data_IF_374196464467
#
_entry.id   IF_374196464467
#
_cell.length_a   1.000
_cell.length_b   1.000
_cell.length_c   1.000
_cell.angle_alpha   90.00
_cell.angle_beta   90.00
_cell.angle_gamma   90.00
#
_symmetry.space_group_name_H-M   'P 1'
#
loop_
_entity.id
_entity.type
_entity.pdbx_description
1 polymer ?
#
# COMPACT_ATOMS: atom_id res chain seq x y z
N UNK A 1 0.41 -9.18 -6.91
CA UNK A 1 2.02 -9.08 -6.67
C UNK A 1 1.92 -8.35 -5.42
N UNK A 2 1.70 -6.43 -6.20
CA UNK A 2 1.77 -5.42 -5.55
C UNK A 2 1.11 -5.21 -4.19
N UNK A 3 -0.29 -5.92 -4.78
CA UNK A 3 -1.42 -5.38 -3.01
C UNK A 3 -0.80 -6.25 -2.35
N UNK A 4 0.14 -7.75 -2.26
CA UNK A 4 0.44 -9.02 -1.40
C UNK A 4 1.49 -7.74 -0.57
N UNK A 5 2.76 -7.34 -1.18
CA UNK A 5 3.62 -6.81 -0.99
C UNK A 5 3.35 -5.38 -0.47
N UNK A 6 2.69 -4.03 -0.98
CA UNK A 6 2.37 -2.79 -0.34
C UNK A 6 1.19 -3.06 0.93
N UNK A 7 0.46 -3.63 1.04
CA UNK A 7 -0.99 -3.71 1.99
C UNK A 7 -1.52 -4.77 2.25
N UNK A 8 -1.16 -6.23 1.89
CA UNK A 8 -1.98 -7.05 2.63
C UNK A 8 -0.70 -7.46 3.64
N UNK A 9 0.76 -7.49 2.89
CA UNK A 9 2.08 -7.69 4.34
C UNK A 9 1.79 -7.19 5.78
N UNK A 10 1.35 -5.52 5.59
CA UNK A 10 0.70 -5.09 6.47
C UNK A 10 -0.86 -5.53 7.22
N UNK A 11 -1.55 -5.28 6.17
CA UNK A 11 -2.82 -5.03 6.56
C UNK A 11 -3.28 -6.73 7.52
N UNK A 12 -2.66 -7.68 6.91
CA UNK A 12 -3.66 -9.64 7.10
C UNK A 12 -3.17 -9.57 8.39
N UNK A 13 -1.93 -9.13 8.86
CA UNK A 13 -1.34 -9.71 10.56
C UNK A 13 -1.59 -8.90 10.99
N UNK A 14 -2.27 -7.50 10.61
CA UNK A 14 -2.87 -6.19 11.67
C UNK A 14 -4.08 -6.98 11.77
N UNK A 15 -5.33 -6.91 10.96
CA UNK A 15 -6.74 -7.38 11.28
C UNK A 15 -6.95 -8.93 10.97
N UNK A 16 -5.99 -9.42 11.02
CA UNK A 16 -6.50 -11.17 10.78
C UNK A 16 -5.55 -11.26 11.45
N UNK A 17 -4.54 -11.31 12.38
CA UNK A 17 -3.43 -11.70 13.01
C UNK A 17 -2.98 -12.76 12.36
N UNK A 18 -3.00 -12.94 11.08
CA UNK A 18 -2.36 -14.29 10.07
C UNK A 18 -1.61 -13.42 8.99
N UNK A 19 -0.58 -13.45 8.85
CA UNK A 19 0.86 -13.05 7.56
C UNK A 19 0.15 -14.17 5.98
N UNK A 20 -0.12 -13.48 4.86
CA UNK A 20 -0.42 -14.17 3.91
C UNK A 20 0.14 -15.52 3.60
N UNK A 21 0.28 -16.12 2.95
CA UNK A 21 1.11 -17.69 2.95
C UNK A 21 1.87 -17.35 2.01
N UNK A 22 1.37 -17.19 0.60
CA UNK A 22 1.96 -16.34 -0.79
C UNK A 22 2.67 -15.58 -0.06
N UNK A 23 2.96 -14.53 0.96
CA UNK A 23 4.12 -14.05 1.09
C UNK A 23 5.22 -14.63 1.76
N UNK A 24 4.69 -15.36 2.64
CA UNK A 24 6.20 -15.96 3.29
C UNK A 24 6.46 -17.24 2.05
N UNK A 25 6.21 -17.74 1.42
CA UNK A 25 6.57 -18.61 0.17
C UNK A 25 7.44 -17.71 -0.49
N UNK A 26 7.22 -16.48 -1.12
CA UNK A 26 8.31 -15.68 -1.24
C UNK A 26 9.02 -15.17 -1.13
N UNK A 27 9.31 -14.75 0.67
CA UNK A 27 10.21 -14.67 1.26
C UNK A 27 11.27 -15.68 1.31
N UNK A 28 10.77 -16.82 1.49
CA UNK A 28 11.29 -18.09 1.91
C UNK A 28 12.08 -18.48 0.21
N UNK A 29 11.94 -18.40 -0.80
CA UNK A 29 12.59 -18.58 -1.65
C UNK A 29 13.17 -17.60 -2.23
N UNK A 30 13.12 -16.31 -1.65
CA UNK A 30 14.10 -15.57 -2.15
C UNK A 30 15.05 -15.15 -0.83
N UNK A 31 15.44 -15.78 -0.18
CA UNK A 31 16.47 -16.55 1.30
C UNK A 31 15.90 -14.77 2.45
N UNK A 32 14.71 -13.83 2.17
CA UNK A 32 14.46 -13.09 2.78
C UNK A 32 13.54 -12.93 3.78
N UNK A 33 13.13 -13.92 4.20
CA UNK A 33 12.30 -14.44 5.33
C UNK A 33 12.70 -13.90 6.73
N UNK A 34 12.21 -13.11 7.76
CA UNK A 34 12.83 -12.71 8.78
C UNK A 34 12.90 -14.08 9.77
N UNK A 35 13.70 -13.64 10.86
CA UNK A 35 13.53 -14.76 11.71
C UNK A 35 12.67 -14.71 12.67
N UNK A 36 11.91 -15.91 12.71
CA UNK A 36 10.30 -16.03 13.76
C UNK A 36 10.71 -16.54 15.00
N UNK A 37 10.97 -16.37 16.07
CA UNK A 37 10.98 -16.39 17.27
C UNK A 37 9.81 -17.59 17.68
N UNK A 38 9.72 -19.07 18.61
CA UNK A 38 8.53 -19.02 19.57
C UNK A 38 7.61 -18.29 20.00
N UNK A 39 6.62 -18.36 19.35
CA UNK A 39 5.48 -17.25 20.15
C UNK A 39 5.18 -16.21 19.15
N UNK A 40 5.87 -15.89 18.18
CA UNK A 40 5.68 -14.35 17.09
C UNK A 40 4.47 -14.47 16.76
N UNK A 41 4.21 -15.67 16.38
CA UNK A 41 2.79 -16.04 15.52
C UNK A 41 1.71 -15.89 16.26
N UNK A 42 1.80 -16.58 17.72
CA UNK A 42 0.73 -16.38 18.71
C UNK A 42 0.73 -14.98 18.77
N UNK A 43 1.45 -14.30 19.11
CA UNK A 43 1.35 -12.65 19.64
C UNK A 43 1.10 -11.86 18.71
N UNK A 44 0.89 -12.12 17.58
CA UNK A 44 0.38 -11.50 16.41
C UNK A 44 -1.07 -12.11 15.62
N UNK A 45 -1.33 -13.25 16.39
CA UNK A 45 -3.02 -13.96 15.96
C UNK A 45 -3.83 -13.43 17.46
N UNK A 46 -3.02 -13.19 18.70
CA UNK A 46 -3.92 -12.73 19.96
C UNK A 46 -3.92 -11.28 19.34
N UNK A 47 -3.53 -10.65 19.26
CA UNK A 47 -3.41 -8.96 19.26
C UNK A 47 -3.93 -8.06 17.57
N UNK A 48 -4.38 -8.56 17.54
CA UNK A 48 -5.34 -7.86 15.95
C UNK A 48 -5.90 -6.17 16.45
N UNK A 49 -5.57 -4.94 15.67
CA UNK A 49 -6.09 -3.71 15.78
C UNK A 49 -7.72 -3.98 15.94
N UNK A 50 -8.24 -3.01 16.86
CA UNK A 50 -9.49 -2.68 17.01
C UNK A 50 -10.06 -1.52 15.45
N UNK A 51 -9.19 -1.01 15.29
CA UNK A 51 -9.41 0.37 14.35
C UNK A 51 -8.31 0.74 13.19
N UNK A 52 -8.40 0.59 11.86
CA UNK A 52 -7.43 1.26 10.89
C UNK A 52 -7.45 2.70 10.22
N UNK A 53 -6.45 3.12 10.58
CA UNK A 53 -6.08 4.51 10.03
C UNK A 53 -5.86 4.28 8.67
N UNK A 54 -6.60 4.77 6.92
CA UNK A 54 -6.17 4.44 6.01
C UNK A 54 -5.45 5.97 5.22
N UNK A 55 -4.12 5.80 5.30
CA UNK A 55 -3.55 6.98 4.11
C UNK A 55 -3.63 6.75 2.78
N UNK A 56 -4.07 7.80 2.32
CA UNK A 56 -4.01 7.78 0.83
C UNK A 56 -3.70 9.08 0.08
N UNK A 57 -2.86 9.38 -0.90
CA UNK A 57 -2.34 10.61 -1.42
C UNK A 57 -2.19 10.45 -2.68
N UNK A 58 -2.05 9.64 -3.24
CA UNK A 58 -1.83 9.74 -4.85
C UNK A 58 -2.14 7.49 -5.18
N UNK A 59 -2.37 7.38 -6.20
CA UNK A 59 -2.92 6.03 -6.76
C UNK A 59 -1.54 5.31 -7.00
N UNK A 60 -1.33 4.09 -6.46
CA UNK A 60 0.52 3.38 -6.97
C UNK A 60 -0.28 2.50 -7.89
N UNK A 61 0.05 2.77 -9.89
CA UNK A 61 -0.38 1.98 -11.29
C UNK A 61 0.52 1.09 -11.03
N UNK A 62 0.08 0.00 -11.70
CA UNK A 62 1.46 -1.38 -11.43
C UNK A 62 0.96 -1.96 -13.26
N UNK A 63 1.81 -2.45 -13.90
CA UNK A 63 1.27 -3.54 -14.58
C UNK A 63 2.86 -4.97 -14.97
N UNK A 64 2.16 -5.27 -15.54
CA UNK A 64 3.06 -6.87 -15.82
C UNK A 64 4.61 -6.42 -15.95
N UNK A 65 5.59 -6.57 -15.92
CA UNK A 65 6.87 -6.58 -15.96
C UNK A 65 6.88 -7.66 -17.52
N UNK A 66 7.49 -6.95 -18.51
CA UNK A 66 8.11 -7.95 -19.86
C UNK A 66 9.23 -7.91 -19.91
N UNK A 67 10.36 -7.13 -18.83
CA UNK A 67 11.65 -7.91 -18.76
C UNK A 67 11.94 -8.30 -17.00
N UNK A 68 12.72 -9.54 -17.28
CA UNK A 68 12.93 -9.45 -15.42
C UNK A 68 14.05 -8.74 -14.78
N UNK A 69 13.70 -8.03 -13.88
CA UNK A 69 14.37 -6.82 -13.04
C UNK A 69 16.15 -7.86 -12.79
N UNK A 70 17.03 -7.02 -13.53
CA UNK A 70 18.58 -7.67 -12.78
C UNK A 70 18.58 -6.79 -11.70
N UNK A 71 18.50 -6.85 -10.55
CA UNK A 71 19.33 -6.79 -9.36
C UNK A 71 19.66 -7.83 -8.58
N UNK A 72 20.89 -7.54 -7.38
CA UNK A 72 21.48 -8.50 -6.51
C UNK A 72 20.47 -8.39 -5.15
N UNK A 73 19.86 -7.43 -5.03
CA UNK A 73 19.06 -6.60 -3.85
C UNK A 73 17.50 -7.55 -4.22
N UNK A 74 16.93 -8.22 -3.49
CA UNK A 74 15.34 -8.19 -3.51
C UNK A 74 14.72 -6.75 -3.14
N UNK A 75 13.61 -6.77 -4.37
CA UNK A 75 12.58 -5.86 -4.23
C UNK A 75 11.44 -5.98 -4.97
N UNK A 76 10.48 -5.67 -4.09
CA UNK A 76 9.05 -5.53 -4.94
C UNK A 76 8.93 -6.17 -6.82
N UNK A 77 9.52 -4.63 -6.37
CA UNK A 77 10.10 -4.18 -8.15
C UNK A 77 10.30 -5.38 -8.87
N UNK A 78 10.66 -6.42 -8.58
CA UNK A 78 10.94 -7.86 -9.20
C UNK A 78 9.87 -8.28 -10.17
N UNK A 79 8.44 -8.40 -9.44
CA UNK A 79 7.45 -8.75 -9.99
C UNK A 79 6.59 -8.05 -11.07
N UNK A 80 6.43 -6.57 -11.02
CA UNK A 80 5.64 -5.51 -11.14
C UNK A 80 6.74 -4.23 -11.45
N UNK A 81 6.07 -3.48 -12.63
CA UNK A 81 6.13 -2.37 -13.06
C UNK A 81 5.75 -1.28 -12.76
N UNK A 82 5.76 -0.09 -12.34
CA UNK A 82 5.18 1.01 -12.15
C UNK A 82 4.20 1.63 -13.48
N UNK A 83 3.22 1.65 -13.65
CA UNK A 83 2.57 2.05 -14.78
C UNK A 83 2.01 3.36 -14.49
N UNK A 84 2.35 4.49 -15.55
CA UNK A 84 2.08 6.18 -15.18
C UNK A 84 0.83 6.37 -16.56
N UNK A 85 -0.55 6.51 -16.46
CA UNK A 85 -1.09 7.35 -17.84
C UNK A 85 -0.54 8.31 -18.06
N UNK A 86 -0.49 8.09 -19.46
CA UNK A 86 -0.22 9.54 -20.54
C UNK A 86 -1.08 10.52 -19.64
N UNK A 87 -2.27 10.32 -19.99
CA UNK A 87 -3.42 11.55 -19.46
C UNK A 87 -3.42 12.12 -17.74
N UNK A 88 -2.69 10.89 -16.66
CA UNK A 88 -3.14 11.00 -15.67
C UNK A 88 -3.01 13.03 -15.68
N UNK A 89 -4.04 13.02 -14.24
CA UNK A 89 -3.81 14.56 -13.34
C UNK A 89 -2.69 14.69 -12.64
N UNK A 90 -2.13 15.53 -12.71
CA UNK A 90 -0.70 15.64 -12.13
C UNK A 90 -0.21 16.75 -11.12
N UNK A 91 0.42 16.83 -9.94
CA UNK A 91 0.76 17.52 -8.96
C UNK A 91 2.02 17.55 -9.17
N UNK A 92 2.42 18.71 -10.31
CA UNK A 92 3.15 18.99 -10.75
C UNK A 92 4.77 18.97 -9.96
N UNK A 93 4.35 19.75 -9.37
CA UNK A 93 5.14 20.07 -7.84
C UNK A 93 6.03 19.01 -7.32
N UNK A 94 5.13 18.04 -7.02
CA UNK A 94 5.77 16.18 -6.29
C UNK A 94 5.58 15.28 -7.21
N UNK A 95 5.45 15.47 -8.97
CA UNK A 95 5.23 14.24 -9.66
C UNK A 95 4.25 13.23 -9.20
N UNK A 96 3.09 13.34 -8.54
CA UNK A 96 2.56 12.33 -8.17
C UNK A 96 1.17 13.07 -8.65
N UNK A 97 0.55 11.33 -9.36
CA UNK A 97 -1.03 11.21 -9.92
C UNK A 97 -1.92 11.95 -8.76
N UNK A 98 -3.08 12.51 -9.13
CA UNK A 98 -4.03 13.27 -8.30
C UNK A 98 -5.35 11.91 -8.96
N UNK A 99 -5.54 11.61 -7.93
CA UNK A 99 -6.96 10.30 -8.18
C UNK A 99 -7.89 10.02 -7.45
N UNK A 100 -8.78 11.05 -7.54
CA UNK A 100 -9.63 11.10 -6.66
C UNK A 100 -10.62 9.89 -6.08
N UNK A 101 -10.80 8.94 -6.90
CA UNK A 101 -11.87 7.91 -7.14
C UNK A 101 -11.05 6.90 -6.58
N UNK A 102 -9.85 6.69 -6.08
CA UNK A 102 -8.99 4.98 -5.41
C UNK A 102 -9.62 5.27 -4.20
N UNK A 103 -9.91 6.68 -3.32
CA UNK A 103 -10.45 6.76 -2.30
C UNK A 103 -11.74 5.65 -1.61
N UNK A 104 -12.23 5.36 -3.02
CA UNK A 104 -13.69 4.53 -2.72
C UNK A 104 -13.35 3.40 -2.46
N UNK A 105 -11.88 2.49 -4.07
CA UNK A 105 -11.60 1.13 -3.73
C UNK A 105 -11.26 0.79 -2.40
N UNK A 106 -10.78 1.83 -1.33
CA UNK A 106 -10.20 1.59 0.02
C UNK A 106 -11.41 1.35 1.11
N UNK A 107 -12.25 1.86 0.68
CA UNK A 107 -13.48 1.60 1.68
C UNK A 107 -14.30 0.37 1.23
N UNK A 108 -14.41 0.00 -0.32
CA UNK A 108 -15.28 -1.43 -0.34
C UNK A 108 -14.05 -2.70 0.22
N UNK A 109 -12.62 -2.59 0.30
CA UNK A 109 -11.32 -3.69 0.59
C UNK A 109 -11.90 -3.21 1.99
N UNK A 110 -11.88 -2.53 2.83
CA UNK A 110 -12.15 -2.48 4.36
C UNK A 110 -13.23 -2.51 4.58
N UNK A 111 -14.27 -3.09 3.83
CA UNK A 111 -15.86 -3.04 4.34
C UNK A 111 -15.83 -4.95 4.34
N UNK A 112 -14.53 -5.58 3.38
CA UNK A 112 -14.72 -7.19 3.24
C UNK A 112 -13.85 -7.20 4.26
N UNK A 113 -13.52 -6.99 5.02
CA UNK A 113 -12.78 -7.03 6.74
C UNK A 113 -13.64 -7.11 8.10
N UNK A 114 -14.62 -6.31 7.60
CA UNK A 114 -15.72 -5.58 8.69
C UNK A 114 -14.84 -4.74 9.70
N UNK A 115 -13.74 -4.21 9.70
CA UNK A 115 -13.21 -3.61 10.66
C UNK A 115 -13.08 -2.00 10.73
N UNK A 116 -13.70 -1.57 12.02
CA UNK A 116 -13.92 -0.17 11.69
C UNK A 116 -12.52 1.18 11.22
N UNK A 117 -12.70 1.47 10.22
CA UNK A 117 -11.73 2.28 9.52
C UNK A 117 -11.68 4.29 9.19
N UNK A 118 -10.85 4.73 9.74
CA UNK A 118 -10.75 6.29 9.57
C UNK A 118 -9.81 6.47 8.37
N UNK A 119 -9.64 7.52 7.56
CA UNK A 119 -9.32 8.15 6.57
C UNK A 119 -8.20 9.17 7.30
N UNK A 120 -6.92 8.67 7.97
CA UNK A 120 -6.17 9.48 8.81
C UNK A 120 -5.24 10.26 7.72
N UNK A 121 -5.05 10.26 7.16
CA UNK A 121 -4.89 11.38 5.96
C UNK A 121 -4.84 11.29 4.45
N UNK A 122 -5.06 12.40 3.76
CA UNK A 122 -5.19 12.59 2.63
C UNK A 122 -4.57 13.55 1.97
N UNK A 123 -3.81 13.90 0.60
CA UNK A 123 -3.05 14.34 -0.23
C UNK A 123 -3.66 16.05 -0.73
N UNK A 124 -3.72 17.10 -0.16
CA UNK A 124 -4.54 18.54 -0.62
C UNK A 124 -3.48 18.46 -1.89
N UNK A 125 -3.93 19.55 -2.68
CA UNK A 125 -2.97 20.34 -3.58
C UNK A 125 -2.33 20.79 -3.04
N UNK A 126 -0.80 21.34 -3.29
CA UNK A 126 0.13 21.87 -2.61
C UNK A 126 -0.03 23.42 -2.06
N UNK A 127 0.53 24.20 -1.53
CA UNK A 127 0.27 25.35 -0.70
C UNK A 127 -0.83 26.25 -1.83
N UNK A 128 -2.03 26.29 -1.23
CA UNK A 128 -3.25 27.59 -2.27
C UNK A 128 -2.24 28.52 -2.08
N UNK A 129 -1.85 29.00 -3.08
CA UNK A 129 -1.42 30.43 -3.58
C UNK A 129 -2.51 31.70 -2.56
N UNK A 130 -2.00 32.55 -1.67
CA UNK A 130 -2.90 32.84 -1.08
C UNK A 130 -3.70 33.72 -1.94
N UNK A 131 -4.45 34.19 -2.78
CA UNK A 131 -5.26 34.70 -2.92
C UNK A 131 -5.82 35.58 -1.91
N UNK A 132 -5.38 37.16 -1.85
CA UNK A 132 -5.53 38.22 -1.15
C UNK A 132 -6.82 38.81 -2.12
N UNK A 133 -7.90 38.51 -1.40
CA UNK A 133 -8.83 39.17 -1.52
C UNK A 133 -8.68 40.46 -1.68
N UNK A 134 -8.00 41.39 -2.40
CA UNK A 134 -8.10 42.57 -2.39
C UNK A 134 -10.07 43.46 -2.92
N UNK A 135 -10.56 43.48 -1.83
CA UNK A 135 -11.76 44.31 -2.15
C UNK A 135 -11.70 45.67 -3.13
#
# INVERSE_FOLDING_TARGET
MADLMFNRSFLDPSVKGVYPRELVDILKENSVLPSVMPGDTELIRENTVDFVGVNYYHPRRVCHREMPLVSDVFMPDQYFENYMPENCKMNRSRGWEIYEMASQGHKGRLQLFWIPYVVSKTAGPGPTPIKTVTD
#
